data_IF_327260689072
#
_entry.id   IF_327260689072
#
_cell.length_a   1.000
_cell.length_b   1.000
_cell.length_c   1.000
_cell.angle_alpha   90.00
_cell.angle_beta   90.00
_cell.angle_gamma   90.00
#
_symmetry.space_group_name_H-M   'P 1'
#
loop_
_entity.id
_entity.type
_entity.pdbx_description
1 polymer ?
#
# COMPACT_ATOMS: atom_id res chain seq x y z
N UNK A 1 -7.62 41.88 9.53
CA UNK A 1 -7.35 41.08 8.11
C UNK A 1 -7.32 39.35 8.05
N UNK A 2 -6.15 38.88 9.29
CA UNK A 2 -5.73 37.71 9.33
C UNK A 2 -6.85 36.48 9.24
N UNK A 3 -7.78 36.98 9.53
CA UNK A 3 -9.23 35.42 9.46
C UNK A 3 -9.83 35.59 8.08
N UNK A 4 -9.75 36.44 7.15
CA UNK A 4 -10.03 36.12 6.03
C UNK A 4 -9.34 35.72 5.06
N UNK A 5 -8.39 36.04 5.34
CA UNK A 5 -6.71 35.31 4.55
C UNK A 5 -6.87 33.52 4.88
N UNK A 6 -7.29 33.44 6.13
CA UNK A 6 -6.75 32.08 6.83
C UNK A 6 -8.70 31.39 5.81
N UNK A 7 -9.38 31.71 5.97
CA UNK A 7 -10.70 30.86 5.06
C UNK A 7 -10.32 31.00 3.78
N UNK A 8 -9.86 31.93 3.07
CA UNK A 8 -9.42 31.68 1.29
C UNK A 8 -8.73 30.58 1.39
N UNK A 9 -7.12 30.11 2.04
CA UNK A 9 -6.72 29.27 1.82
C UNK A 9 -6.75 28.01 2.48
N UNK A 10 -8.08 28.05 3.33
CA UNK A 10 -8.93 26.55 3.93
C UNK A 10 -9.75 26.17 2.35
N UNK A 11 -10.40 27.12 1.82
CA UNK A 11 -11.37 27.15 0.40
C UNK A 11 -10.54 26.73 -0.29
N UNK A 12 -8.83 26.65 -1.12
CA UNK A 12 -8.00 26.36 -1.93
C UNK A 12 -7.63 25.08 -1.36
N UNK A 13 -7.24 24.93 -0.31
CA UNK A 13 -6.75 23.34 0.20
C UNK A 13 -7.97 22.26 0.08
N UNK A 14 -9.02 22.91 0.08
CA UNK A 14 -10.67 21.63 0.21
C UNK A 14 -10.51 21.19 -1.26
N UNK A 15 -9.99 22.18 -2.12
CA UNK A 15 -10.44 22.10 -3.57
C UNK A 15 -9.10 21.02 -3.98
N UNK A 16 -8.06 21.70 -3.69
CA UNK A 16 -6.90 20.86 -4.03
C UNK A 16 -6.91 18.94 -3.54
N UNK A 17 -7.40 19.20 -2.44
CA UNK A 17 -7.28 18.15 -1.71
C UNK A 17 -8.95 16.86 -2.15
N UNK A 18 -9.49 17.38 -2.83
CA UNK A 18 -10.98 17.03 -3.40
C UNK A 18 -11.09 17.23 -4.63
N UNK A 19 -10.57 17.60 -5.72
CA UNK A 19 -10.17 17.74 -7.25
C UNK A 19 -10.60 16.66 -7.90
N UNK A 20 -9.32 16.09 -7.38
CA UNK A 20 -9.48 14.76 -8.04
C UNK A 20 -10.53 13.50 -8.01
N UNK A 21 -11.29 13.74 -7.09
CA UNK A 21 -12.42 12.75 -7.29
C UNK A 21 -13.58 13.90 -7.42
N UNK A 22 -13.30 14.97 -7.77
CA UNK A 22 -14.75 15.91 -7.97
C UNK A 22 -14.45 16.45 -8.95
N UNK A 23 -14.12 16.24 -10.46
CA UNK A 23 -12.93 16.73 -11.40
C UNK A 23 -13.99 17.67 -12.31
N UNK A 24 -15.21 17.25 -12.20
CA UNK A 24 -16.60 18.10 -12.97
C UNK A 24 -17.21 18.98 -11.97
N UNK A 25 -17.35 18.79 -11.07
CA UNK A 25 -18.18 19.40 -9.64
C UNK A 25 -17.80 19.88 -8.37
N UNK A 26 -16.13 19.70 -8.49
CA UNK A 26 -15.30 20.77 -7.31
C UNK A 26 -16.14 21.91 -6.93
N UNK A 27 -16.88 22.84 -8.30
CA UNK A 27 -17.12 24.29 -7.48
C UNK A 27 -18.58 23.85 -6.79
N UNK A 28 -19.45 23.11 -7.23
CA UNK A 28 -20.02 22.68 -6.30
C UNK A 28 -20.34 22.09 -4.58
N UNK A 29 -19.26 21.59 -4.99
CA UNK A 29 -18.83 20.79 -3.37
C UNK A 29 -18.37 21.74 -2.67
N UNK A 30 -17.30 22.60 -2.98
CA UNK A 30 -16.51 23.38 -2.68
C UNK A 30 -17.96 24.48 -1.67
N UNK A 31 -18.50 25.04 -2.90
CA UNK A 31 -19.51 25.84 -2.57
C UNK A 31 -20.47 25.32 -0.83
N UNK A 32 -21.02 24.04 -1.58
CA UNK A 32 -21.77 23.39 0.05
C UNK A 32 -20.91 23.34 0.82
N UNK A 33 -19.48 23.26 1.13
CA UNK A 33 -18.91 22.84 2.03
C UNK A 33 -18.75 24.09 2.81
N UNK A 34 -18.19 25.48 2.33
CA UNK A 34 -17.86 26.60 2.91
C UNK A 34 -19.19 27.75 3.21
N UNK A 35 -20.45 27.36 2.71
CA UNK A 35 -21.29 28.14 2.46
C UNK A 35 -21.33 29.31 2.16
N UNK A 36 -20.99 28.97 0.91
CA UNK A 36 -19.90 30.56 0.13
C UNK A 36 -21.23 29.87 -1.52
N UNK A 37 -21.03 31.43 -2.87
CA UNK A 37 -21.52 31.21 -3.77
C UNK A 37 -20.51 30.56 -4.66
N UNK A 38 -21.13 29.88 -5.72
CA UNK A 38 -19.84 29.07 -6.79
C UNK A 38 -19.65 30.01 -7.23
N UNK A 39 -20.18 31.36 -7.62
CA UNK A 39 -19.01 32.81 -8.19
C UNK A 39 -17.76 33.08 -7.09
N UNK A 40 -18.04 32.98 -6.35
CA UNK A 40 -16.97 33.25 -5.25
C UNK A 40 -15.76 31.67 -4.92
N UNK A 41 -16.17 30.24 -5.16
CA UNK A 41 -15.31 28.83 -5.54
C UNK A 41 -14.72 29.33 -6.61
N UNK A 42 -15.03 29.92 -8.08
CA UNK A 42 -14.55 30.24 -9.10
C UNK A 42 -13.53 30.65 -9.07
N UNK A 43 -13.82 32.05 -8.22
CA UNK A 43 -12.36 33.09 -8.27
C UNK A 43 -11.16 32.23 -7.55
N UNK A 44 -11.60 31.28 -6.39
CA UNK A 44 -10.58 30.27 -5.86
C UNK A 44 -9.81 29.65 -7.06
N UNK A 45 -10.63 29.06 -8.15
CA UNK A 45 -10.26 27.76 -8.96
C UNK A 45 -9.61 28.93 -9.83
N UNK A 46 -9.50 29.90 -10.83
CA UNK A 46 -8.93 30.97 -11.31
C UNK A 46 -7.50 31.06 -11.01
N UNK A 47 -7.82 31.58 -9.81
CA UNK A 47 -6.17 32.09 -9.08
C UNK A 47 -5.41 30.72 -9.11
N UNK A 48 -6.19 29.36 -8.37
CA UNK A 48 -5.35 28.06 -8.80
C UNK A 48 -4.80 27.81 -10.09
N UNK A 49 -5.42 27.62 -11.10
CA UNK A 49 -5.25 27.97 -12.18
C UNK A 49 -3.92 28.47 -13.02
N UNK A 50 -4.25 30.55 -12.35
CA UNK A 50 -3.20 30.69 -12.47
C UNK A 50 -2.01 30.79 -11.93
N UNK A 51 -2.10 30.17 -10.70
CA UNK A 51 -0.97 29.45 -9.95
C UNK A 51 -0.37 28.52 -10.55
N UNK A 52 -0.89 27.91 -11.60
CA UNK A 52 -0.38 26.19 -12.17
C UNK A 52 -0.14 25.14 -11.02
N UNK A 53 -1.84 25.44 -10.29
CA UNK A 53 -1.87 24.49 -9.46
C UNK A 53 -3.21 23.01 -9.53
N UNK A 54 -3.69 23.87 -10.41
CA UNK A 54 -4.88 23.26 -11.14
C UNK A 54 -4.72 23.43 -12.70
N UNK A 55 -4.56 22.48 -13.52
CA UNK A 55 -5.07 22.59 -15.29
C UNK A 55 -6.25 22.29 -15.53
N UNK A 56 -7.41 23.19 -16.40
CA UNK A 56 -8.51 23.09 -16.71
C UNK A 56 -8.59 22.17 -18.21
N UNK A 57 -9.46 22.09 -18.43
CA UNK A 57 -10.12 21.21 -19.87
C UNK A 57 -11.36 21.58 -19.71
N UNK A 58 -11.97 21.60 -21.62
CA UNK A 58 -13.34 21.68 -21.59
C UNK A 58 -14.01 23.37 -21.64
N UNK A 59 -14.72 23.31 -22.02
CA UNK A 59 -15.73 24.53 -22.37
C UNK A 59 -16.85 24.84 -21.21
N UNK A 60 -16.74 26.24 -20.61
CA UNK A 60 -18.03 26.48 -19.82
C UNK A 60 -19.07 25.26 -18.84
N UNK A 61 -19.91 24.51 -19.11
CA UNK A 61 -20.35 23.32 -18.37
C UNK A 61 -19.57 22.22 -18.76
N UNK A 62 -18.81 21.67 -19.61
CA UNK A 62 -18.12 20.94 -18.93
C UNK A 62 -16.79 21.11 -18.73
N UNK A 63 -16.42 22.09 -18.35
CA UNK A 63 -14.91 22.51 -18.05
C UNK A 63 -15.05 21.49 -16.55
N UNK A 64 -13.95 21.16 -16.58
CA UNK A 64 -12.95 19.55 -15.76
C UNK A 64 -11.83 20.45 -15.23
N UNK A 65 -11.57 20.49 -13.99
CA UNK A 65 -10.74 20.79 -12.87
C UNK A 65 -9.63 19.33 -12.53
N UNK A 66 -8.26 19.35 -12.84
CA UNK A 66 -7.34 18.39 -12.40
C UNK A 66 -5.98 19.06 -11.62
N UNK A 67 -5.69 18.47 -10.61
CA UNK A 67 -4.05 19.11 -10.14
C UNK A 67 -3.01 19.16 -11.83
N UNK A 68 -2.35 20.22 -11.73
CA UNK A 68 -1.14 20.44 -12.29
C UNK A 68 0.40 19.63 -11.62
N UNK A 69 0.99 18.45 -12.67
CA UNK A 69 2.19 18.26 -12.28
C UNK A 69 2.77 19.84 -12.04
N UNK A 70 3.71 19.93 -11.03
CA UNK A 70 4.77 21.13 -10.54
C UNK A 70 5.63 20.52 -11.20
N UNK A 71 6.33 19.58 -10.78
CA UNK A 71 7.32 18.58 -11.36
C UNK A 71 7.15 17.60 -11.62
N UNK A 72 8.14 17.49 -13.24
CA UNK A 72 7.93 15.78 -13.59
C UNK A 72 9.47 15.60 -13.15
N UNK A 73 10.05 14.36 -12.81
CA UNK A 73 11.26 14.13 -12.57
C UNK A 73 11.54 12.59 -13.01
N UNK A 74 12.46 12.66 -14.20
CA UNK A 74 13.09 10.50 -14.43
C UNK A 74 13.98 10.37 -14.84
N UNK A 75 14.78 9.27 -13.80
CA UNK A 75 16.40 8.67 -14.16
C UNK A 75 16.33 7.49 -14.34
N UNK A 76 17.21 7.14 -14.67
CA UNK A 76 17.33 5.66 -15.01
C UNK A 76 19.22 5.06 -14.29
N UNK A 77 19.08 4.26 -13.80
CA UNK A 77 20.16 3.82 -13.05
C UNK A 77 20.69 2.60 -13.26
N UNK A 78 22.12 2.26 -13.64
CA UNK A 78 22.49 0.69 -14.10
C UNK A 78 22.68 0.14 -12.86
N UNK A 79 22.45 -1.41 -12.46
CA UNK A 79 22.48 -1.79 -11.53
C UNK A 79 24.35 -2.22 -11.63
N UNK A 80 24.11 -1.81 -10.73
CA UNK A 80 26.81 -2.32 -11.00
C UNK A 80 27.04 -2.42 -9.26
N UNK A 81 28.13 -2.54 -8.87
CA UNK A 81 28.76 -2.76 -7.26
C UNK A 81 28.51 -1.81 -6.88
N UNK A 82 28.54 -0.94 -7.13
CA UNK A 82 28.86 0.59 -5.93
C UNK A 82 28.11 1.22 -6.09
N UNK A 83 26.13 1.02 -6.69
CA UNK A 83 25.29 1.02 -6.92
C UNK A 83 24.57 1.28 -5.46
N UNK A 84 24.31 2.55 -4.64
CA UNK A 84 23.98 2.68 -2.99
C UNK A 84 23.17 3.28 -3.28
N UNK A 85 21.71 3.00 -2.47
CA UNK A 85 20.77 3.65 -2.28
C UNK A 85 20.55 5.20 -1.89
N UNK A 86 21.63 4.81 -0.87
CA UNK A 86 21.90 6.79 0.51
C UNK A 86 22.01 7.88 -0.68
N UNK A 87 23.45 7.07 -1.37
CA UNK A 87 24.00 7.78 -2.40
C UNK A 87 22.55 8.42 -3.43
N UNK A 88 21.93 7.45 -3.75
CA UNK A 88 20.70 8.02 -4.93
C UNK A 88 19.68 9.29 -4.48
N UNK A 89 19.41 8.80 -3.18
CA UNK A 89 18.57 9.68 -1.94
C UNK A 89 19.50 10.74 -1.91
N UNK A 90 20.54 10.74 -1.46
CA UNK A 90 20.74 11.94 -1.25
C UNK A 90 21.45 13.46 -2.28
N UNK A 91 22.30 12.48 -3.10
CA UNK A 91 22.38 13.04 -4.83
C UNK A 91 21.35 13.84 -5.51
N UNK A 92 20.35 13.10 -5.59
CA UNK A 92 18.64 13.09 -6.83
C UNK A 92 17.80 13.28 -5.80
N UNK A 93 17.30 12.29 -5.32
CA UNK A 93 15.72 12.15 -5.15
C UNK A 93 15.54 13.02 -3.73
N UNK A 94 16.48 13.09 -2.49
CA UNK A 94 15.69 14.61 -1.66
C UNK A 94 15.90 15.95 -2.46
N UNK A 95 17.17 15.67 -3.37
CA UNK A 95 16.94 17.45 -4.11
C UNK A 95 15.63 17.39 -4.85
N UNK A 96 15.20 16.33 -5.48
CA UNK A 96 14.15 16.52 -6.94
C UNK A 96 12.68 16.81 -5.85
N UNK A 97 12.76 16.07 -4.13
CA UNK A 97 11.42 16.30 -3.61
C UNK A 97 11.91 17.82 -3.14
N UNK A 98 12.62 18.26 -2.65
CA UNK A 98 12.83 19.20 -2.10
C UNK A 98 12.07 19.56 -0.76
N UNK A 99 11.95 20.72 -0.52
CA UNK A 99 11.43 20.89 1.09
C UNK A 99 9.97 20.35 1.18
N UNK A 100 10.16 19.35 2.04
CA UNK A 100 8.82 18.81 2.92
C UNK A 100 8.56 18.49 4.29
N UNK A 101 7.52 18.61 5.18
CA UNK A 101 7.31 18.23 6.29
C UNK A 101 8.33 17.20 6.78
N UNK A 102 8.51 17.45 7.91
CA UNK A 102 9.58 16.69 7.90
C UNK A 102 9.44 14.39 8.34
N UNK A 103 7.70 14.67 9.00
CA UNK A 103 7.37 13.63 9.00
C UNK A 103 7.01 12.77 7.21
N UNK A 104 6.20 13.56 6.77
CA UNK A 104 6.45 13.49 5.13
C UNK A 104 7.78 12.80 4.59
N UNK A 105 8.67 13.76 4.70
CA UNK A 105 9.92 13.41 4.21
C UNK A 105 10.69 12.41 4.69
N UNK A 106 10.81 11.82 5.72
CA UNK A 106 11.13 10.78 6.47
C UNK A 106 10.44 9.18 5.82
N UNK A 107 8.66 9.54 5.48
CA UNK A 107 8.23 8.26 5.17
C UNK A 107 8.73 8.32 3.57
N UNK A 108 8.95 9.03 3.26
CA UNK A 108 9.64 8.75 1.71
C UNK A 108 11.13 8.50 1.72
N UNK A 109 11.70 9.10 2.58
CA UNK A 109 12.72 8.42 2.71
C UNK A 109 13.33 7.02 2.73
N UNK A 110 12.65 6.66 3.83
CA UNK A 110 11.99 5.18 3.89
C UNK A 110 11.67 4.17 2.92
N UNK A 111 10.85 4.75 2.26
CA UNK A 111 10.05 3.78 1.31
C UNK A 111 11.01 3.87 0.35
N UNK A 112 11.22 4.96 -0.49
CA UNK A 112 12.65 4.66 -1.25
C UNK A 112 13.66 3.65 -1.04
N UNK A 113 14.21 4.11 0.19
CA UNK A 113 15.62 2.99 0.62
C UNK A 113 14.99 1.54 0.75
N UNK A 114 14.08 1.41 0.89
CA UNK A 114 13.77 -0.03 1.01
C UNK A 114 13.39 -0.75 -0.46
N UNK A 115 12.92 0.01 -1.49
CA UNK A 115 12.09 -0.58 -2.80
C UNK A 115 13.34 -0.25 -3.76
N UNK A 116 14.10 0.64 -3.39
CA UNK A 116 15.63 0.72 -4.11
C UNK A 116 16.29 -0.35 -3.79
N UNK A 117 16.61 -0.90 -2.48
CA UNK A 117 17.54 -1.77 -2.21
C UNK A 117 17.21 -3.11 -2.62
N UNK A 118 15.66 -3.00 -2.27
CA UNK A 118 15.02 -4.29 -3.07
C UNK A 118 15.17 -4.84 -4.52
N UNK A 119 15.15 -3.62 -5.22
CA UNK A 119 15.33 -3.60 -6.40
C UNK A 119 17.00 -4.22 -7.06
N UNK A 120 18.19 -3.38 -5.61
CA UNK A 120 19.26 -3.77 -6.24
C UNK A 120 19.65 -5.27 -5.84
N UNK A 121 19.06 -5.58 -4.65
CA UNK A 121 19.46 -7.15 -4.02
C UNK A 121 18.76 -8.44 -4.59
N UNK A 122 17.66 -7.82 -5.34
CA UNK A 122 16.39 -9.05 -5.95
C UNK A 122 15.83 -9.17 -6.99
N UNK A 123 16.10 -8.12 -8.29
CA UNK A 123 15.72 -7.85 -9.10
C UNK A 123 16.49 -8.98 -10.65
N UNK A 124 17.36 -9.26 -9.68
CA UNK A 124 18.31 -9.86 -11.03
C UNK A 124 18.37 -9.25 -12.80
N UNK A 125 17.97 -7.95 -12.26
CA UNK A 125 18.44 -6.98 -13.78
C UNK A 125 19.49 -5.94 -13.92
N UNK A 126 19.63 -5.09 -14.94
CA UNK A 126 20.66 -4.19 -15.34
C UNK A 126 20.09 -3.25 -15.25
N UNK A 127 18.95 -2.37 -14.80
CA UNK A 127 18.56 -1.34 -14.64
C UNK A 127 17.21 -1.15 -13.67
N UNK A 128 17.50 0.48 -12.90
CA UNK A 128 16.43 0.82 -11.88
C UNK A 128 15.96 2.25 -12.38
N UNK A 129 14.63 2.48 -12.92
CA UNK A 129 14.08 3.45 -13.20
C UNK A 129 13.85 3.77 -12.00
N UNK A 130 13.32 5.29 -12.04
CA UNK A 130 12.64 6.68 -11.18
C UNK A 130 11.97 7.46 -11.55
N UNK A 131 10.71 7.46 -11.42
CA UNK A 131 9.83 8.71 -11.71
C UNK A 131 9.12 9.37 -10.75
N UNK A 132 9.42 10.52 -10.57
CA UNK A 132 8.52 11.19 -9.47
C UNK A 132 8.00 12.40 -10.02
N UNK A 133 6.74 12.66 -9.92
CA UNK A 133 5.92 13.25 -9.91
C UNK A 133 5.10 13.97 -8.76
N UNK A 134 5.40 15.34 -8.63
CA UNK A 134 4.81 16.21 -7.57
C UNK A 134 3.82 17.46 -8.01
N UNK A 135 2.38 17.31 -7.31
CA UNK A 135 1.54 17.98 -7.79
C UNK A 135 1.34 19.07 -6.78
N UNK A 136 0.26 20.07 -6.56
CA UNK A 136 0.30 20.69 -5.02
C UNK A 136 -0.09 20.20 -3.94
N UNK A 137 -1.11 19.30 -4.22
CA UNK A 137 -1.84 18.18 -3.01
C UNK A 137 -0.58 16.85 -2.64
N UNK A 138 -0.11 16.52 -3.39
CA UNK A 138 0.38 15.04 -3.35
C UNK A 138 1.72 14.92 -4.66
N UNK A 139 2.49 13.98 -4.05
CA UNK A 139 3.77 13.90 -4.88
C UNK A 139 3.68 12.30 -4.91
N UNK A 140 4.07 11.65 -6.42
CA UNK A 140 4.22 10.16 -6.27
C UNK A 140 5.60 9.59 -7.28
N UNK A 141 5.67 8.51 -6.45
CA UNK A 141 6.96 7.92 -7.14
C UNK A 141 6.89 6.91 -7.88
N UNK A 142 7.24 6.35 -8.41
CA UNK A 142 7.35 5.10 -9.41
C UNK A 142 8.60 4.47 -9.44
N UNK A 143 8.90 3.49 -8.57
CA UNK A 143 10.40 2.93 -9.10
C UNK A 143 10.18 0.99 -9.87
N UNK A 144 11.20 1.29 -10.51
CA UNK A 144 11.08 0.06 -11.39
C UNK A 144 11.91 -0.48 -12.03
N UNK A 145 12.39 -1.90 -12.34
CA UNK A 145 13.41 -2.88 -12.47
C UNK A 145 13.00 -3.69 -14.07
N UNK A 146 14.09 -3.90 -14.56
CA UNK A 146 14.01 -4.78 -16.06
C UNK A 146 14.35 -6.32 -15.26
N UNK A 147 14.20 -6.61 -14.04
CA UNK A 147 14.85 -7.88 -13.45
C UNK A 147 13.32 -8.87 -13.88
N UNK A 148 13.75 -9.82 -13.01
CA UNK A 148 12.77 -11.02 -12.94
C UNK A 148 11.29 -11.18 -12.40
N UNK A 149 11.38 -10.02 -11.87
CA UNK A 149 9.88 -9.69 -11.03
C UNK A 149 9.83 -10.34 -9.59
N UNK A 150 9.43 -9.59 -8.82
CA UNK A 150 9.70 -9.91 -7.49
C UNK A 150 8.47 -11.00 -6.67
N UNK A 151 7.21 -11.25 -7.37
CA UNK A 151 6.15 -12.58 -7.47
C UNK A 151 7.07 -13.97 -7.61
N UNK A 152 7.46 -13.87 -9.41
CA UNK A 152 7.96 -14.67 -9.93
C UNK A 152 9.10 -15.14 -8.86
N UNK A 153 10.38 -14.18 -8.40
CA UNK A 153 11.41 -14.40 -7.68
C UNK A 153 11.23 -15.42 -6.55
N UNK A 154 9.91 -14.78 -5.53
CA UNK A 154 9.44 -15.30 -4.69
C UNK A 154 8.77 -16.52 -4.80
N UNK A 155 7.80 -16.63 -5.54
CA UNK A 155 7.48 -18.05 -5.85
C UNK A 155 8.50 -18.94 -6.34
N UNK A 156 9.56 -18.65 -7.01
CA UNK A 156 10.62 -19.93 -7.51
C UNK A 156 11.54 -19.97 -6.14
N UNK A 157 11.75 -19.42 -5.23
CA UNK A 157 12.60 -19.02 -4.07
C UNK A 157 12.09 -19.72 -2.93
N UNK A 158 10.74 -20.20 -2.65
CA UNK A 158 9.53 -20.58 -2.06
C UNK A 158 9.25 -21.94 -2.50
N UNK A 159 9.45 -22.36 -3.75
CA UNK A 159 8.18 -23.18 -4.65
C UNK A 159 7.00 -23.23 -4.28
N UNK A 160 6.47 -22.24 -4.65
CA UNK A 160 5.38 -21.91 -4.41
C UNK A 160 4.22 -22.00 -6.06
N UNK A 161 2.88 -22.63 -5.67
CA UNK A 161 2.57 -23.59 -6.46
C UNK A 161 2.22 -22.44 -7.73
N UNK A 162 2.29 -21.25 -7.22
CA UNK A 162 1.93 -19.75 -8.45
C UNK A 162 2.37 -18.60 -7.75
N UNK A 163 2.46 -17.51 -9.02
CA UNK A 163 2.53 -16.00 -8.32
C UNK A 163 1.27 -15.68 -6.92
N UNK A 164 0.04 -15.67 -7.17
CA UNK A 164 -0.56 -15.28 -6.34
C UNK A 164 -0.36 -15.71 -4.68
N UNK A 165 0.38 -17.13 -4.59
CA UNK A 165 0.77 -17.65 -3.23
C UNK A 165 1.83 -16.22 -2.80
N UNK A 166 3.03 -16.04 -3.79
CA UNK A 166 3.72 -15.24 -3.33
C UNK A 166 3.12 -13.90 -2.86
N UNK A 167 2.11 -13.54 -3.32
CA UNK A 167 1.51 -12.33 -3.19
C UNK A 167 1.23 -12.48 -1.26
N UNK A 168 0.19 -14.01 -0.85
CA UNK A 168 0.06 -14.51 0.46
C UNK A 168 1.09 -14.22 1.21
N UNK A 169 2.24 -15.13 0.76
CA UNK A 169 3.30 -14.86 1.82
C UNK A 169 4.18 -13.22 1.76
N UNK A 170 3.71 -12.27 1.07
CA UNK A 170 4.15 -11.48 1.09
C UNK A 170 3.52 -10.38 2.14
N UNK A 171 1.98 -10.45 1.66
CA UNK A 171 1.19 -9.86 2.60
C UNK A 171 1.29 -10.15 4.25
N UNK A 172 1.84 -11.33 4.79
CA UNK A 172 2.01 -11.68 6.06
C UNK A 172 3.37 -10.53 6.62
N UNK A 173 4.44 -9.97 6.17
CA UNK A 173 5.44 -9.76 6.45
C UNK A 173 6.59 -10.98 6.65
N UNK A 174 7.49 -10.23 7.10
CA UNK A 174 8.89 -10.75 7.38
C UNK A 174 9.30 -11.90 6.56
N UNK A 175 9.11 -11.41 4.70
CA UNK A 175 9.68 -12.21 4.04
C UNK A 175 11.08 -12.21 3.14
N UNK A 176 11.86 -12.41 3.60
CA UNK A 176 13.33 -12.35 3.03
C UNK A 176 13.91 -13.60 2.66
N UNK A 177 14.57 -14.03 1.39
CA UNK A 177 15.35 -14.98 1.22
C UNK A 177 16.54 -14.94 1.44
N UNK A 178 16.98 -13.87 2.27
CA UNK A 178 18.22 -13.22 3.02
C UNK A 178 18.55 -12.96 4.76
N UNK A 179 18.08 -13.77 5.09
CA UNK A 179 17.81 -13.22 7.06
C UNK A 179 18.96 -12.73 7.48
N UNK A 180 20.32 -12.92 6.93
CA UNK A 180 21.45 -12.29 7.67
C UNK A 180 21.20 -10.92 7.24
N UNK A 181 21.29 -10.59 6.01
CA UNK A 181 21.23 -9.07 5.57
C UNK A 181 19.88 -7.88 5.47
N UNK A 182 18.76 -9.12 5.42
CA UNK A 182 17.02 -8.41 5.33
C UNK A 182 16.81 -8.67 6.74
N UNK A 183 15.34 -7.95 7.08
CA UNK A 183 14.23 -8.11 8.00
C UNK A 183 13.39 -9.11 7.16
N UNK A 184 13.36 -8.80 6.17
CA UNK A 184 11.98 -8.85 5.02
C UNK A 184 10.48 -8.04 5.70
N UNK A 185 11.07 -7.03 6.07
CA UNK A 185 9.91 -6.17 6.45
C UNK A 185 9.69 -4.32 5.86
N UNK A 186 11.16 -4.46 5.29
CA UNK A 186 10.72 -3.12 4.15
C UNK A 186 9.46 -3.13 3.71
N UNK A 187 8.95 -4.13 2.37
CA UNK A 187 7.61 -4.02 2.20
C UNK A 187 6.73 -3.75 2.80
N UNK A 188 6.40 -4.60 3.65
CA UNK A 188 5.17 -4.22 4.82
C UNK A 188 5.12 -3.37 5.47
N UNK A 189 5.96 -2.67 6.07
CA UNK A 189 6.13 -1.20 6.56
C UNK A 189 5.36 -0.37 5.14
N UNK A 190 6.39 -0.40 4.40
CA UNK A 190 6.24 1.09 3.22
C UNK A 190 4.83 0.54 2.44
N UNK A 191 4.52 -0.42 2.39
CA UNK A 191 3.32 -0.56 1.55
C UNK A 191 2.07 0.17 2.69
N UNK A 192 2.03 0.54 4.32
CA UNK A 192 1.27 0.98 4.82
C UNK A 192 1.59 2.24 5.39
N UNK A 193 2.90 3.08 5.24
CA UNK A 193 3.20 4.11 5.06
C UNK A 193 2.57 5.25 3.86
N UNK A 194 2.41 4.90 2.56
CA UNK A 194 1.57 5.91 2.04
C UNK A 194 0.02 5.75 1.87
N UNK A 195 -0.14 6.69 0.76
CA UNK A 195 -1.67 6.78 1.16
C UNK A 195 -2.52 5.98 -0.03
N UNK A 196 -1.76 5.56 -1.09
CA UNK A 196 -1.61 4.52 -2.30
C UNK A 196 -0.04 3.57 -2.43
N UNK A 197 -0.15 2.59 -1.99
CA UNK A 197 1.25 2.06 -2.77
C UNK A 197 1.04 0.67 -3.32
N UNK A 198 1.16 0.43 -4.40
CA UNK A 198 1.00 -0.53 -5.91
C UNK A 198 2.32 -1.60 -6.08
N UNK A 199 2.25 -2.56 -6.22
CA UNK A 199 3.22 -3.34 -6.89
C UNK A 199 2.42 -4.11 -8.38
N UNK A 200 3.36 -3.94 -9.00
CA UNK A 200 3.38 -4.84 -10.29
C UNK A 200 4.21 -5.39 -10.87
N UNK A 201 4.31 -6.93 -11.14
CA UNK A 201 4.99 -8.01 -11.19
C UNK A 201 4.31 -8.57 -12.35
N UNK A 202 5.01 -8.97 -13.53
CA UNK A 202 4.40 -9.54 -14.39
C UNK A 202 2.75 -9.81 -15.00
N UNK A 203 2.15 -10.61 -14.27
CA UNK A 203 0.65 -10.49 -14.07
C UNK A 203 -0.31 -10.86 -13.06
N UNK A 204 0.98 -10.61 -11.88
CA UNK A 204 0.21 -10.13 -10.54
C UNK A 204 0.21 -8.70 -10.26
N UNK A 205 -0.57 -8.27 -9.41
CA UNK A 205 -0.83 -6.69 -9.21
C UNK A 205 -1.17 -7.08 -7.54
N UNK A 206 -0.46 -5.99 -6.58
CA UNK A 206 -0.46 -5.91 -5.24
C UNK A 206 -1.08 -4.31 -5.16
N UNK A 207 -1.96 -4.09 -4.24
CA UNK A 207 -2.41 -2.36 -4.20
C UNK A 207 -2.75 -2.15 -2.44
N UNK A 208 -1.88 -1.40 -2.16
CA UNK A 208 -2.60 -1.07 -0.65
C UNK A 208 -3.26 0.41 -0.33
N UNK A 209 -4.36 0.61 -0.29
CA UNK A 209 -5.03 1.73 -0.09
C UNK A 209 -4.73 2.20 1.43
N UNK A 210 -4.20 3.15 2.15
CA UNK A 210 -4.62 3.68 3.41
C UNK A 210 -5.97 4.14 3.69
N UNK A 211 -6.47 3.07 4.71
CA UNK A 211 -7.84 3.37 5.81
C UNK A 211 -8.96 3.00 4.60
N UNK A 212 -8.39 2.16 3.62
CA UNK A 212 -9.45 1.45 2.43
C UNK A 212 -9.19 0.04 2.42
N UNK A 213 -10.23 -1.07 2.42
CA UNK A 213 -9.91 -2.64 2.21
C UNK A 213 -9.33 -2.40 0.78
N UNK A 214 -7.99 -3.68 1.16
CA UNK A 214 -7.14 -3.81 0.24
C UNK A 214 -7.76 -4.28 -0.88
N UNK A 215 -7.07 -4.17 -2.13
CA UNK A 215 -8.36 -4.11 -3.55
C UNK A 215 -7.02 -4.89 -4.58
N UNK A 216 -7.75 -6.14 -4.61
CA UNK A 216 -6.63 -7.54 -4.86
C UNK A 216 -6.75 -7.39 -6.74
N UNK A 217 -5.68 -8.03 -7.01
CA UNK A 217 -5.94 -8.75 -8.55
C UNK A 217 -6.69 -8.02 -9.62
N UNK A 218 -5.44 -6.77 -10.38
CA UNK A 218 -5.76 -7.21 -11.94
C UNK A 218 -4.94 -8.18 -12.56
N UNK A 219 -5.07 -9.19 -13.52
CA UNK A 219 -4.62 -9.67 -14.31
C UNK A 219 -4.42 -9.34 -15.60
N UNK A 220 -3.16 -8.62 -16.11
CA UNK A 220 -2.70 -7.71 -17.43
C UNK A 220 -2.20 -8.96 -18.42
N UNK A 221 -2.82 -8.92 -19.47
CA UNK A 221 -2.66 -9.50 -20.55
C UNK A 221 -1.20 -9.55 -21.12
N UNK A 222 -0.54 -8.42 -20.79
CA UNK A 222 0.81 -8.50 -21.04
C UNK A 222 2.17 -8.10 -20.26
N UNK A 223 3.11 -9.18 -20.29
CA UNK A 223 3.80 -9.51 -19.02
C UNK A 223 4.96 -8.57 -19.85
N UNK A 224 5.40 -7.31 -18.92
CA UNK A 224 6.74 -7.08 -19.24
C UNK A 224 7.11 -7.27 -17.93
N UNK A 225 8.82 -8.09 -18.13
CA UNK A 225 9.66 -8.72 -17.05
C UNK A 225 10.22 -7.47 -15.74
N UNK A 226 10.11 -7.80 -14.73
CA UNK A 226 10.64 -7.11 -13.87
C UNK A 226 9.21 -6.81 -12.99
N UNK A 227 9.79 -5.69 -11.93
CA UNK A 227 8.99 -5.04 -10.59
C UNK A 227 8.86 -3.16 -11.06
N UNK A 228 7.40 -3.02 -11.07
CA UNK A 228 6.94 -1.33 -10.68
C UNK A 228 6.51 -1.19 -9.48
N UNK A 229 6.80 -0.52 -8.72
CA UNK A 229 6.24 -0.07 -7.22
C UNK A 229 5.60 1.41 -7.09
N UNK A 230 4.61 1.34 -7.74
CA UNK A 230 4.04 2.94 -7.39
C UNK A 230 4.02 3.57 -5.68
N UNK A 231 4.32 4.44 -5.74
CA UNK A 231 3.78 5.04 -4.28
C UNK A 231 3.30 6.74 -4.10
N UNK A 232 2.36 6.89 -3.20
CA UNK A 232 1.96 8.22 -3.25
C UNK A 232 1.76 8.50 -1.87
N UNK A 233 1.75 9.72 -1.70
CA UNK A 233 1.49 10.49 -0.41
C UNK A 233 1.05 11.75 -0.92
N UNK A 234 0.29 12.14 0.29
CA UNK A 234 -0.05 14.01 0.26
C UNK A 234 1.25 14.66 0.57
N UNK A 235 0.98 15.34 0.40
CA UNK A 235 2.32 16.37 0.62
C UNK A 235 1.91 17.22 2.09
N UNK A 236 0.94 17.07 2.87
CA UNK A 236 0.46 17.35 3.97
C UNK A 236 -0.11 16.00 4.80
N UNK A 237 0.61 15.30 5.80
CA UNK A 237 -0.19 14.02 6.41
C UNK A 237 0.53 14.09 7.70
N UNK A 238 -0.53 13.72 8.50
CA UNK A 238 -0.37 13.64 9.78
C UNK A 238 0.37 12.28 10.28
N UNK A 239 0.73 11.26 9.86
CA UNK A 239 1.19 9.80 10.07
C UNK A 239 2.75 10.10 10.01
N UNK A 240 3.45 9.36 10.80
CA UNK A 240 4.74 9.18 11.27
C UNK A 240 5.62 7.92 10.78
N UNK A 241 6.33 7.34 10.19
CA UNK A 241 7.02 6.17 10.50
C UNK A 241 6.52 5.67 11.86
N UNK A 242 7.31 5.94 13.02
CA UNK A 242 6.97 5.81 13.97
C UNK A 242 5.80 5.13 14.55
N UNK A 243 4.34 6.08 14.01
CA UNK A 243 2.96 5.16 14.61
C UNK A 243 2.66 4.35 13.29
N UNK A 244 3.37 4.03 12.19
CA UNK A 244 2.80 2.86 11.77
C UNK A 244 4.18 1.42 12.28
N UNK A 245 4.87 1.95 12.79
CA UNK A 245 5.46 0.73 13.49
C UNK A 245 5.10 0.41 14.69
N UNK A 246 4.66 0.97 15.26
CA UNK A 246 3.71 0.97 16.81
C UNK A 246 3.05 0.21 16.79
N UNK A 247 1.84 0.03 15.54
CA UNK A 247 1.04 -0.41 15.10
C UNK A 247 0.94 -2.05 15.04
N UNK A 248 2.30 -2.50 14.79
CA UNK A 248 2.56 -3.94 14.31
C UNK A 248 3.88 -4.22 15.43
N UNK A 249 3.54 -3.88 16.01
CA UNK A 249 4.71 -3.98 17.59
C UNK A 249 4.04 -4.45 18.90
N UNK A 250 4.42 -5.87 19.40
CA UNK A 250 3.49 -5.88 20.41
C UNK A 250 4.53 -6.50 21.81
N UNK A 251 4.07 -5.73 23.20
CA UNK A 251 4.77 -6.17 24.28
C UNK A 251 6.00 -5.15 24.45
N UNK A 252 6.99 -5.09 25.18
CA UNK A 252 7.81 -4.56 25.51
C UNK A 252 8.88 -4.45 24.74
N UNK A 253 9.31 -5.77 23.44
CA UNK A 253 9.97 -6.12 22.84
C UNK A 253 9.59 -5.13 21.46
N UNK A 254 10.36 -4.43 21.40
CA UNK A 254 10.48 -3.29 19.68
C UNK A 254 9.91 -4.31 18.98
N UNK A 255 9.71 -5.68 18.80
CA UNK A 255 9.87 -6.11 17.57
C UNK A 255 8.77 -6.23 17.13
N UNK A 256 8.50 -6.43 15.13
CA UNK A 256 7.58 -6.43 14.92
C UNK A 256 7.01 -8.27 14.46
N UNK A 257 5.99 -8.40 15.68
CA UNK A 257 5.49 -9.61 16.07
C UNK A 257 3.86 -9.61 16.01
N UNK A 258 3.10 -8.71 15.21
CA UNK A 258 1.78 -8.87 15.15
C UNK A 258 1.57 -9.08 13.14
N UNK A 259 0.97 -9.95 12.71
CA UNK A 259 0.42 -9.73 11.38
C UNK A 259 -1.02 -9.24 11.22
N UNK A 260 -1.37 -9.24 10.07
CA UNK A 260 -2.72 -8.87 9.86
C UNK A 260 -2.32 -9.62 8.17
N UNK A 261 -3.55 -10.51 7.95
CA UNK A 261 -3.90 -11.55 7.28
C UNK A 261 -5.00 -11.71 6.09
N UNK A 262 -5.20 -11.27 5.04
CA UNK A 262 -6.08 -10.94 4.22
C UNK A 262 -6.64 -12.88 3.89
N UNK A 263 -7.46 -12.72 4.54
CA UNK A 263 -8.00 -14.31 4.24
C UNK A 263 -8.60 -14.30 2.64
N UNK A 264 -9.19 -13.67 2.43
CA UNK A 264 -9.77 -13.39 0.78
C UNK A 264 -8.22 -14.08 -0.29
N UNK A 265 -6.95 -13.62 0.10
CA UNK A 265 -5.66 -14.51 -1.10
C UNK A 265 -5.60 -15.51 -0.67
N UNK A 266 -6.35 -16.28 0.09
CA UNK A 266 -6.28 -18.00 0.14
C UNK A 266 -6.95 -18.18 -0.90
N UNK A 267 -8.15 -18.18 -1.23
CA UNK A 267 -9.05 -18.16 -2.67
C UNK A 267 -8.22 -18.26 -3.73
N UNK A 268 -8.85 -19.55 -4.43
CA UNK A 268 -8.27 -19.49 -5.93
C UNK A 268 -9.53 -19.68 -7.02
N UNK A 269 -9.39 -18.21 -7.65
CA UNK A 269 -10.48 -17.97 -9.01
C UNK A 269 -11.59 -17.45 -8.25
N UNK A 270 -12.61 -18.72 -8.45
CA UNK A 270 -14.23 -18.52 -7.44
C UNK A 270 -14.26 -19.57 -6.65
N UNK A 271 -13.00 -20.52 -6.39
CA UNK A 271 -13.14 -21.26 -5.25
C UNK A 271 -13.30 -20.66 -3.93
N UNK A 272 -14.51 -21.00 -3.10
CA UNK A 272 -14.88 -20.98 -1.70
C UNK A 272 -13.54 -21.67 -0.72
N UNK A 273 -13.31 -20.73 0.53
CA UNK A 273 -12.69 -21.67 1.16
C UNK A 273 -13.16 -22.70 2.46
N UNK A 274 -13.06 -23.71 2.05
CA UNK A 274 -13.76 -24.73 2.20
C UNK A 274 -12.28 -26.28 2.75
N UNK A 275 -11.38 -25.90 2.57
CA UNK A 275 -10.27 -26.98 2.62
C UNK A 275 -9.38 -26.31 3.61
N UNK A 276 -8.50 -27.83 4.18
CA UNK A 276 -8.05 -27.74 5.13
C UNK A 276 -6.56 -27.37 4.59
N UNK A 277 -6.17 -27.92 3.36
CA UNK A 277 -5.23 -27.35 2.18
C UNK A 277 -4.84 -25.91 2.06
N UNK A 278 -6.11 -25.18 2.39
CA UNK A 278 -6.45 -24.10 2.06
C UNK A 278 -6.09 -22.78 3.53
N UNK A 279 -6.37 -23.19 4.56
CA UNK A 279 -6.26 -23.15 5.72
C UNK A 279 -4.45 -23.31 6.18
N UNK A 280 -4.33 -24.66 5.50
CA UNK A 280 -2.72 -24.50 6.01
C UNK A 280 -1.59 -23.66 5.09
N UNK A 281 -1.96 -23.42 3.81
CA UNK A 281 -1.28 -21.77 3.03
C UNK A 281 -1.57 -20.57 3.91
N UNK A 282 -3.03 -20.30 4.29
CA UNK A 282 -2.54 -19.43 5.20
C UNK A 282 -2.19 -18.93 6.58
N UNK A 283 -1.57 -20.70 6.93
CA UNK A 283 -1.12 -20.42 8.16
C UNK A 283 0.18 -20.62 8.62
N UNK A 284 0.81 -21.02 6.70
CA UNK A 284 2.65 -20.96 6.26
C UNK A 284 3.17 -19.74 6.95
N UNK A 285 3.99 -19.87 7.85
CA UNK A 285 4.91 -18.73 8.12
C UNK A 285 3.79 -17.74 9.65
N UNK A 286 2.83 -18.29 9.86
CA UNK A 286 2.73 -17.62 11.45
C UNK A 286 3.29 -17.76 12.40
N UNK A 287 3.84 -19.05 12.45
CA UNK A 287 4.94 -19.15 13.89
C UNK A 287 5.87 -17.68 14.30
N UNK A 288 6.31 -17.20 13.44
CA UNK A 288 7.15 -16.35 13.13
C UNK A 288 6.42 -14.98 14.03
N UNK A 289 5.28 -14.77 14.18
CA UNK A 289 4.52 -14.15 14.40
C UNK A 289 3.89 -13.71 15.77
N UNK A 290 3.71 -13.41 16.98
CA UNK A 290 3.36 -13.31 18.62
C UNK A 290 2.04 -13.25 18.24
N UNK A 291 1.06 -12.28 17.42
CA UNK A 291 -0.01 -12.07 17.01
C UNK A 291 -0.11 -12.18 15.70
N UNK A 292 -1.52 -13.01 15.03
CA UNK A 292 -1.89 -13.13 14.15
C UNK A 292 -3.31 -12.77 13.45
N UNK A 293 -3.81 -11.61 13.13
CA UNK A 293 -5.37 -11.12 12.72
C UNK A 293 -5.55 -11.78 11.21
N UNK A 294 -6.54 -12.77 11.60
CA UNK A 294 -7.36 -13.27 9.98
C UNK A 294 -8.12 -12.06 9.67
N UNK A 295 -8.76 -11.20 8.38
CA UNK A 295 -8.95 -10.43 8.01
C UNK A 295 -9.79 -10.82 6.67
N UNK A 296 -11.24 -11.22 7.25
CA UNK A 296 -12.19 -11.51 6.68
C UNK A 296 -12.92 -10.65 5.60
N UNK A 297 -12.25 -9.42 5.61
CA UNK A 297 -13.28 -8.74 4.12
C UNK A 297 -12.96 -9.40 2.91
N UNK A 298 -14.44 -9.04 2.08
CA UNK A 298 -14.88 -9.64 1.53
C UNK A 298 -14.91 -11.29 1.00
N UNK A 299 -14.94 -11.84 2.03
CA UNK A 299 -14.77 -13.80 2.10
C UNK A 299 -16.44 -13.50 2.59
N UNK A 300 -17.32 -13.92 1.82
CA UNK A 300 -18.90 -14.58 2.02
C UNK A 300 -19.31 -15.60 3.00
N UNK A 301 -18.23 -16.53 3.20
CA UNK A 301 -18.13 -17.88 3.80
C UNK A 301 -17.08 -18.60 3.80
N UNK A 302 -16.36 -19.30 5.29
CA UNK A 302 -15.95 -20.79 4.76
C UNK A 302 -16.42 -21.56 5.33
N UNK A 303 -15.80 -23.08 5.18
CA UNK A 303 -16.35 -24.12 5.70
C UNK A 303 -15.78 -24.49 6.50
N UNK A 304 -16.47 -25.67 7.01
CA UNK A 304 -15.85 -26.52 8.47
C UNK A 304 -14.39 -27.00 8.21
N UNK A 305 -14.00 -27.42 7.30
CA UNK A 305 -12.78 -28.04 7.07
C UNK A 305 -11.27 -26.70 7.47
N UNK A 306 -11.47 -25.74 6.95
CA UNK A 306 -10.77 -24.91 6.96
C UNK A 306 -10.87 -24.12 8.60
N UNK A 307 -12.28 -23.92 9.08
CA UNK A 307 -12.32 -23.25 10.23
C UNK A 307 -12.00 -24.20 11.21
N UNK A 308 -11.87 -25.29 11.17
CA UNK A 308 -11.19 -26.14 12.27
C UNK A 308 -9.61 -26.16 12.13
N UNK A 309 -9.25 -26.38 11.13
CA UNK A 309 -7.86 -26.62 11.07
C UNK A 309 -6.91 -25.19 11.61
N UNK A 310 -7.74 -24.00 11.43
CA UNK A 310 -7.18 -22.76 11.67
C UNK A 310 -7.92 -22.16 13.23
N UNK A 311 -8.42 -22.25 13.50
CA UNK A 311 -9.05 -21.74 14.97
C UNK A 311 -9.39 -23.02 16.49
N UNK A 312 -9.00 -24.26 15.48
CA UNK A 312 -9.36 -25.27 16.48
C UNK A 312 -7.88 -26.01 16.55
N UNK A 313 -7.08 -26.61 15.19
CA UNK A 313 -5.95 -27.59 15.25
C UNK A 313 -4.92 -26.92 15.74
N UNK A 314 -4.96 -25.41 14.93
CA UNK A 314 -3.24 -24.64 14.69
C UNK A 314 -3.34 -23.88 16.08
N UNK A 315 -4.19 -23.53 16.90
CA UNK A 315 -4.50 -22.91 17.80
C UNK A 315 -4.22 -23.73 19.03
N UNK A 316 -4.50 -24.72 19.41
CA UNK A 316 -4.36 -26.39 20.07
C UNK A 316 -2.85 -26.55 20.04
N UNK A 317 -2.26 -26.32 18.40
CA UNK A 317 -1.18 -26.60 18.71
C UNK A 317 0.21 -25.36 18.70
N UNK A 318 0.34 -23.96 18.53
CA UNK A 318 0.50 -22.95 18.85
C UNK A 318 -0.05 -22.20 20.18
N UNK A 319 0.00 -22.47 20.97
CA UNK A 319 -1.45 -21.76 22.12
C UNK A 319 -0.17 -20.06 22.43
N UNK A 320 0.94 -19.81 22.02
CA UNK A 320 1.70 -18.89 22.18
C UNK A 320 1.45 -18.21 21.13
N UNK A 321 0.63 -18.39 20.58
CA UNK A 321 0.04 -17.49 19.06
C UNK A 321 -0.91 -16.66 19.29
N UNK A 322 -0.95 -15.68 19.71
CA UNK A 322 -2.77 -14.64 19.24
C UNK A 322 -3.67 -14.92 18.39
N UNK A 323 -4.28 -15.83 18.28
CA UNK A 323 -5.13 -15.52 17.09
C UNK A 323 -6.55 -14.83 17.19
N UNK A 324 -6.77 -13.42 16.27
CA UNK A 324 -7.85 -12.75 16.20
C UNK A 324 -8.19 -12.84 15.00
N UNK A 325 -9.78 -11.82 14.93
CA UNK A 325 -10.52 -11.91 13.29
C UNK A 325 -10.64 -10.30 13.23
N UNK A 326 -10.84 -10.18 12.34
CA UNK A 326 -11.67 -8.91 11.93
C UNK A 326 -12.29 -9.28 10.91
N UNK A 327 -13.19 -8.04 10.44
CA UNK A 327 -14.45 -8.24 9.68
C UNK A 327 -14.68 -9.58 9.01
N UNK A 328 -15.06 -10.68 9.86
CA UNK A 328 -15.74 -11.52 10.13
C UNK A 328 -17.54 -10.95 9.64
N UNK A 329 -18.03 -11.69 8.95
CA UNK A 329 -19.37 -11.48 8.73
C UNK A 329 -20.01 -13.10 9.59
N UNK A 330 -21.63 -12.60 9.74
CA UNK A 330 -22.10 -13.49 10.41
C UNK A 330 -21.89 -15.15 9.99
N UNK A 331 -21.91 -15.52 8.69
CA UNK A 331 -21.75 -17.02 8.08
C UNK A 331 -20.19 -17.29 8.97
N UNK A 332 -19.45 -16.33 8.27
CA UNK A 332 -18.18 -16.65 8.93
C UNK A 332 -17.78 -16.82 10.51
N UNK A 333 -18.68 -15.90 11.56
CA UNK A 333 -18.35 -15.79 12.84
C UNK A 333 -19.03 -17.51 13.07
N UNK A 334 -20.19 -17.90 12.81
CA UNK A 334 -20.61 -18.92 12.89
C UNK A 334 -20.08 -20.31 12.50
N UNK A 335 -19.45 -20.02 12.03
CA UNK A 335 -18.15 -21.24 11.32
C UNK A 335 -17.30 -21.22 11.94
N UNK A 336 -16.45 -20.56 12.48
CA UNK A 336 -15.47 -20.22 13.47
C UNK A 336 -15.77 -20.53 15.09
N UNK A 337 -17.11 -20.26 15.70
CA UNK A 337 -17.61 -20.98 16.74
C UNK A 337 -17.52 -22.31 17.14
N UNK A 338 -18.29 -22.72 15.57
CA UNK A 338 -18.88 -23.85 15.46
C UNK A 338 -16.91 -25.37 15.88
N UNK A 339 -16.15 -24.69 15.28
CA UNK A 339 -15.28 -24.87 14.90
C UNK A 339 -14.55 -24.68 16.44
N UNK A 340 -14.68 -23.98 17.34
CA UNK A 340 -13.94 -23.70 18.61
C UNK A 340 -14.62 -24.68 19.44
N UNK A 341 -16.23 -24.85 19.49
CA UNK A 341 -17.22 -25.52 20.45
C UNK A 341 -16.26 -27.23 20.37
N UNK A 342 -16.00 -27.63 19.66
CA UNK A 342 -15.27 -29.01 19.30
C UNK A 342 -13.95 -29.40 20.25
N UNK A 343 -14.07 -30.61 21.29
CA UNK A 343 -13.35 -31.13 21.95
C UNK A 343 -11.82 -31.05 21.22
N UNK A 344 -11.17 -30.80 21.93
CA UNK A 344 -9.46 -30.82 21.50
C UNK A 344 -9.01 -32.57 21.71
N UNK A 345 -9.30 -33.78 20.80
CA UNK A 345 -8.91 -35.11 20.95
C UNK A 345 -7.74 -35.22 21.16
#
# INVERSE_FOLDING_TARGET
MTKMRTRGEDVRRFILDHVDKHPADISKITAVHFGITRQAVNKHLQRLTAEQALAESGHTRNRVYKLAPQLEWKQAYKIIPNLAEDLVWRNDVSNVLGTMPENVFNIWHYGFTEMFNNAIDHSDGSMIGIQIRKTAASTEMLIYDDGVGIFKKIQTTLNLLDERHALLELSKGKLTTDPKRHSGEGIFFTSRMFDSYDILSGGVYFSHKFSHPEDWLLERDRFESGTFVWMKLHNHTARTSKKIFDQYTSGEEYGFNKTVVPVKLAQYGNDKLISRSQAKRLLARIESFKIAIFDFTEVDSIGQAFADEIFRVFTSQHPEIGITIMHANSDVTQMIERAKSRPTI
#
